data_IF_392330257850
#
_entry.id   IF_392330257850
#
_cell.length_a   1.000
_cell.length_b   1.000
_cell.length_c   1.000
_cell.angle_alpha   90.00
_cell.angle_beta   90.00
_cell.angle_gamma   90.00
#
_symmetry.space_group_name_H-M   'P 1'
#
loop_
_entity.id
_entity.type
_entity.pdbx_description
1 polymer ?
#
# COMPACT_ATOMS: atom_id res chain seq x y z
N UNK A 1 -19.41 20.05 27.79
CA UNK A 1 -18.60 20.32 26.77
C UNK A 1 -17.06 20.77 26.94
N UNK A 2 -16.79 20.92 28.33
CA UNK A 2 -15.58 20.53 28.42
C UNK A 2 -14.25 19.12 28.09
N UNK A 3 -14.97 18.42 28.54
CA UNK A 3 -14.26 17.25 28.60
C UNK A 3 -13.67 16.85 26.62
N UNK A 4 -14.88 17.26 25.66
CA UNK A 4 -14.19 17.46 23.88
C UNK A 4 -13.04 17.99 23.56
N UNK A 5 -12.80 19.15 24.47
CA UNK A 5 -11.49 20.38 24.17
C UNK A 5 -10.50 19.61 25.32
N UNK A 6 -10.56 19.02 26.56
CA UNK A 6 -9.73 18.04 26.84
C UNK A 6 -8.71 17.47 26.14
N UNK A 7 -9.67 16.28 25.44
CA UNK A 7 -9.13 15.29 24.29
C UNK A 7 -8.47 15.81 23.17
N UNK A 8 -8.94 16.79 22.71
CA UNK A 8 -8.41 17.84 21.85
C UNK A 8 -6.89 18.59 22.07
N UNK A 9 -7.13 18.42 23.74
CA UNK A 9 -5.59 19.42 24.34
C UNK A 9 -4.63 18.00 24.48
N UNK A 10 -5.26 16.86 24.80
CA UNK A 10 -4.32 15.88 24.83
C UNK A 10 -4.16 14.92 23.78
N UNK A 11 -4.74 15.16 22.48
CA UNK A 11 -4.07 14.68 21.34
C UNK A 11 -2.84 15.79 20.47
N UNK A 12 -2.99 16.86 21.15
CA UNK A 12 -2.01 17.88 20.34
C UNK A 12 -0.28 17.83 21.61
N UNK A 13 -0.82 17.37 22.95
CA UNK A 13 0.23 17.09 23.55
C UNK A 13 0.85 15.70 23.57
N UNK A 14 0.59 14.92 22.73
CA UNK A 14 1.56 13.44 22.26
C UNK A 14 1.99 13.70 21.01
N UNK A 15 2.16 15.17 20.46
CA UNK A 15 2.67 15.44 19.17
C UNK A 15 3.80 15.53 19.21
N UNK A 16 4.96 15.23 20.33
CA UNK A 16 6.05 15.63 19.74
C UNK A 16 7.00 14.61 19.92
N UNK A 17 6.72 13.62 19.39
CA UNK A 17 7.22 12.34 19.35
C UNK A 17 6.12 11.44 17.78
N UNK A 18 6.44 12.16 16.66
CA UNK A 18 5.77 11.22 15.82
C UNK A 18 6.73 11.57 14.72
N UNK A 19 7.98 10.92 14.74
CA UNK A 19 9.13 11.51 13.62
C UNK A 19 8.32 10.07 12.44
N UNK A 20 8.41 10.71 11.20
CA UNK A 20 9.38 11.32 10.67
C UNK A 20 8.59 12.58 9.60
N UNK A 21 9.29 13.63 9.59
CA UNK A 21 8.77 14.69 8.51
C UNK A 21 9.08 13.98 7.32
N UNK A 22 8.49 13.94 6.46
CA UNK A 22 9.27 13.21 5.30
C UNK A 22 10.41 14.43 4.66
N UNK A 23 11.08 14.13 4.16
CA UNK A 23 12.23 14.52 3.71
C UNK A 23 11.38 15.92 2.90
N UNK A 24 11.64 17.46 2.92
CA UNK A 24 11.41 18.66 2.60
C UNK A 24 10.98 17.97 0.82
N UNK A 25 11.84 17.81 -0.18
CA UNK A 25 11.64 17.56 -1.69
C UNK A 25 10.59 16.32 -1.40
N UNK A 26 10.31 15.45 -0.64
CA UNK A 26 9.21 14.63 -0.57
C UNK A 26 7.88 15.02 0.17
N UNK A 27 7.49 16.03 1.00
CA UNK A 27 6.92 16.96 1.23
C UNK A 27 6.14 17.57 0.30
N UNK A 28 6.59 17.98 -0.75
CA UNK A 28 6.87 19.35 -1.89
C UNK A 28 6.18 18.60 -2.84
N UNK A 29 6.58 17.13 -3.02
CA UNK A 29 6.29 16.25 -4.43
C UNK A 29 4.78 15.53 -3.68
N UNK A 30 4.40 15.69 -2.28
CA UNK A 30 3.24 15.34 -1.90
C UNK A 30 1.94 16.24 -2.12
N UNK A 31 2.87 17.47 -1.66
CA UNK A 31 2.23 19.07 -1.63
C UNK A 31 1.54 19.09 -3.95
N UNK A 32 2.39 19.34 -4.31
CA UNK A 32 2.58 18.99 -5.78
C UNK A 32 1.30 18.15 -5.95
N UNK A 33 1.44 16.77 -5.69
CA UNK A 33 0.29 16.19 -6.06
C UNK A 33 -1.23 16.35 -5.03
N UNK A 34 -1.27 16.66 -4.05
CA UNK A 34 -2.56 16.91 -3.22
C UNK A 34 -3.01 17.95 -3.90
N UNK A 35 -2.18 18.95 -4.57
CA UNK A 35 -3.17 20.13 -5.73
C UNK A 35 -3.71 19.30 -6.91
N UNK A 36 -3.54 18.47 -7.29
CA UNK A 36 -4.10 17.53 -8.46
C UNK A 36 -5.16 17.21 -7.41
N UNK A 37 -5.93 16.67 -6.44
CA UNK A 37 -6.99 16.96 -5.61
C UNK A 37 -7.71 17.64 -5.63
N UNK A 38 -8.54 18.50 -6.55
CA UNK A 38 -9.56 19.59 -6.51
C UNK A 38 -10.96 18.91 -6.41
N UNK A 39 -11.76 19.25 -6.03
CA UNK A 39 -13.67 18.56 -6.40
C UNK A 39 -13.92 18.55 -8.04
N UNK A 40 -12.99 19.34 -9.05
CA UNK A 40 -13.23 18.76 -10.27
C UNK A 40 -11.35 18.21 -10.46
N UNK A 41 -11.14 16.81 -9.67
CA UNK A 41 -9.87 15.86 -9.79
C UNK A 41 -9.67 15.64 -11.68
N UNK A 42 -8.47 16.29 -12.30
CA UNK A 42 -7.89 15.97 -13.99
C UNK A 42 -6.96 15.72 -14.11
N UNK A 43 -7.48 14.26 -14.81
CA UNK A 43 -6.07 13.13 -14.46
C UNK A 43 -4.94 14.35 -15.70
N UNK A 44 -5.35 15.29 -16.40
CA UNK A 44 -4.28 16.57 -16.56
C UNK A 44 -3.54 17.27 -16.29
N UNK A 45 -3.57 17.05 -14.26
CA UNK A 45 -2.94 18.05 -13.28
C UNK A 45 -1.75 16.58 -13.14
N UNK A 46 -2.17 15.29 -13.63
CA UNK A 46 -1.44 14.14 -12.81
C UNK A 46 -0.69 14.24 -14.16
N UNK A 47 -0.44 13.61 -15.30
CA UNK A 47 0.13 14.05 -16.30
C UNK A 47 1.71 14.82 -16.48
N UNK A 48 0.84 15.97 -16.20
CA UNK A 48 2.14 17.21 -15.78
C UNK A 48 3.36 17.11 -14.66
N UNK A 49 2.48 16.47 -13.35
CA UNK A 49 3.63 15.87 -12.50
C UNK A 49 5.08 15.38 -12.85
N UNK A 50 6.02 16.09 -12.20
CA UNK A 50 7.45 15.60 -12.29
C UNK A 50 7.57 13.98 -12.60
N UNK A 51 8.64 13.62 -13.47
CA UNK A 51 8.95 11.99 -13.61
C UNK A 51 10.42 11.78 -13.06
N UNK A 52 11.20 13.15 -12.62
CA UNK A 52 12.34 12.56 -11.00
C UNK A 52 12.04 11.61 -10.33
N UNK A 53 11.02 11.57 -10.04
CA UNK A 53 10.64 10.69 -8.97
C UNK A 53 9.99 9.31 -9.23
N UNK A 54 10.21 8.28 -8.36
CA UNK A 54 9.05 7.17 -8.56
C UNK A 54 7.69 7.16 -7.85
N UNK A 55 7.44 8.12 -7.44
CA UNK A 55 6.22 8.32 -7.03
C UNK A 55 5.37 9.17 -7.88
N UNK A 56 5.96 9.94 -8.75
CA UNK A 56 5.98 10.88 -10.08
C UNK A 56 5.67 10.21 -11.05
N UNK A 57 6.40 9.53 -11.82
CA UNK A 57 6.27 8.66 -12.80
C UNK A 57 5.45 7.33 -12.33
N UNK A 58 4.85 6.86 -11.40
CA UNK A 58 3.45 6.13 -11.32
C UNK A 58 2.17 6.71 -11.20
N UNK A 59 2.49 7.87 -10.79
CA UNK A 59 1.02 8.88 -10.87
C UNK A 59 1.00 9.39 -12.49
N UNK A 60 1.84 9.64 -13.37
CA UNK A 60 1.78 10.05 -14.29
C UNK A 60 1.43 8.90 -15.49
N UNK A 61 2.19 7.58 -15.25
CA UNK A 61 1.78 6.54 -15.78
C UNK A 61 0.31 5.90 -15.74
N UNK A 62 0.38 5.88 -14.56
CA UNK A 62 -1.62 5.92 -14.06
C UNK A 62 -2.54 6.82 -15.02
N UNK A 63 -1.72 7.86 -14.57
CA UNK A 63 -2.75 8.90 -15.17
C UNK A 63 -3.00 9.03 -16.81
N UNK A 64 -2.14 8.89 -17.43
CA UNK A 64 -2.20 8.82 -18.52
C UNK A 64 -3.02 7.55 -19.24
N UNK A 65 -3.00 6.41 -18.66
CA UNK A 65 -3.67 4.85 -19.02
C UNK A 65 -4.87 5.23 -18.89
N UNK A 66 -5.09 6.00 -17.58
CA UNK A 66 -7.04 6.03 -17.45
C UNK A 66 -7.75 6.77 -18.40
N UNK A 67 -6.96 7.02 -19.64
CA UNK A 67 -7.85 8.15 -20.38
C UNK A 67 -8.62 7.15 -21.36
N UNK A 68 -9.68 7.81 -21.67
CA UNK A 68 -10.71 6.54 -22.70
C UNK A 68 -9.99 6.55 -23.81
N UNK A 69 -8.98 7.48 -24.93
CA UNK A 69 -8.41 7.12 -25.91
C UNK A 69 -7.14 7.46 -25.52
N UNK A 70 -6.26 6.26 -25.28
CA UNK A 70 -4.78 6.30 -25.22
C UNK A 70 -3.97 5.38 -26.71
N UNK A 71 -3.34 6.86 -27.47
CA UNK A 71 -2.64 6.42 -28.44
C UNK A 71 -1.37 5.32 -27.61
N UNK A 72 -0.73 4.67 -29.31
CA UNK A 72 0.01 3.63 -28.72
C UNK A 72 1.38 4.46 -28.07
N UNK A 73 1.82 5.29 -28.92
CA UNK A 73 2.99 6.29 -27.89
C UNK A 73 2.50 6.65 -26.76
N UNK A 74 1.55 7.40 -26.01
CA UNK A 74 1.36 7.60 -24.84
C UNK A 74 1.48 6.59 -24.32
N UNK A 75 0.45 5.50 -24.17
CA UNK A 75 0.57 4.23 -23.70
C UNK A 75 2.09 3.74 -23.67
N UNK A 76 3.16 4.26 -24.43
CA UNK A 76 4.20 3.32 -24.24
C UNK A 76 5.00 3.76 -23.27
N UNK A 77 4.48 5.23 -23.60
CA UNK A 77 5.57 6.09 -22.15
C UNK A 77 5.12 6.17 -20.96
N UNK A 78 3.87 5.89 -20.88
CA UNK A 78 3.17 5.56 -19.28
C UNK A 78 3.26 4.20 -18.98
N UNK A 79 3.59 3.03 -19.96
CA UNK A 79 4.29 1.65 -19.83
C UNK A 79 5.35 1.93 -19.15
N UNK A 80 6.35 2.63 -19.57
CA UNK A 80 7.38 3.01 -19.53
C UNK A 80 7.94 3.84 -17.86
N UNK A 81 7.09 4.89 -17.64
CA UNK A 81 7.53 5.45 -16.64
C UNK A 81 7.24 4.41 -15.18
N UNK A 82 5.72 3.55 -15.57
CA UNK A 82 5.83 2.31 -14.82
C UNK A 82 6.46 1.37 -14.60
N UNK A 83 7.36 0.78 -15.81
CA UNK A 83 8.63 -0.10 -15.39
C UNK A 83 9.74 0.37 -14.87
N UNK A 84 9.78 1.99 -15.09
CA UNK A 84 11.24 2.28 -14.47
C UNK A 84 11.06 2.58 -12.59
N UNK A 85 9.76 2.91 -12.51
CA UNK A 85 9.62 3.03 -11.08
C UNK A 85 9.11 1.60 -10.60
N UNK A 86 8.63 0.27 -10.90
CA UNK A 86 9.10 -1.03 -10.84
C UNK A 86 10.45 -1.70 -10.49
N UNK A 87 11.39 -1.23 -11.91
CA UNK A 87 12.48 -1.61 -11.46
C UNK A 87 13.78 -0.81 -10.44
N UNK A 88 13.03 0.54 -10.01
CA UNK A 88 13.89 0.99 -8.83
C UNK A 88 13.34 0.27 -7.43
N UNK A 89 12.20 -0.81 -7.56
CA UNK A 89 11.51 -1.27 -6.45
C UNK A 89 10.39 -0.76 -5.93
N UNK A 90 9.49 0.67 -6.50
CA UNK A 90 9.13 1.33 -5.67
C UNK A 90 7.19 0.44 -5.66
N UNK A 91 7.22 -0.03 -4.82
CA UNK A 91 6.02 -1.19 -4.73
C UNK A 91 4.89 -0.72 -5.69
N UNK A 92 4.11 0.31 -5.37
CA UNK A 92 3.05 1.26 -6.00
C UNK A 92 2.98 0.78 -7.45
N UNK A 93 4.49 0.56 -8.12
CA UNK A 93 4.27 0.86 -9.89
C UNK A 93 3.91 -0.77 -10.01
N UNK A 94 4.20 -1.82 -9.17
CA UNK A 94 3.85 -3.12 -9.18
C UNK A 94 1.97 -3.52 -9.81
N UNK A 95 1.17 -3.00 -8.64
CA UNK A 95 0.33 -2.76 -8.88
C UNK A 95 -0.69 -2.26 -9.83
N UNK A 96 0.09 -1.15 -10.26
CA UNK A 96 -0.14 -0.32 -11.81
C UNK A 96 -0.18 -1.01 -13.17
N UNK A 97 1.09 -1.54 -12.89
CA UNK A 97 1.63 -2.44 -13.90
C UNK A 97 0.41 -3.42 -14.25
N UNK A 98 0.45 -4.33 -13.26
CA UNK A 98 -0.65 -5.68 -13.08
C UNK A 98 -1.79 -4.82 -13.76
N UNK A 99 -2.44 -4.06 -13.41
CA UNK A 99 -3.93 -3.51 -13.78
C UNK A 99 -4.17 -2.95 -15.26
N UNK A 100 -2.53 -2.40 -15.64
CA UNK A 100 -2.85 -1.89 -17.47
C UNK A 100 -2.48 -3.34 -18.24
N UNK A 101 -1.63 -4.12 -17.56
CA UNK A 101 -1.52 -5.31 -18.19
C UNK A 101 -2.22 -6.47 -17.98
N UNK A 102 -3.66 -6.00 -17.23
CA UNK A 102 -4.51 -7.35 -16.63
C UNK A 102 -5.47 -8.04 -18.11
N UNK A 103 -5.26 -7.80 -19.57
CA UNK A 103 -6.33 -8.62 -20.29
C UNK A 103 -4.96 -8.89 -21.76
N UNK A 104 -5.69 -9.87 -22.37
CA UNK A 104 -5.00 -10.06 -23.58
C UNK A 104 -3.74 -10.46 -23.56
N UNK A 105 -2.28 -10.50 -23.98
CA UNK A 105 -1.49 -10.64 -24.19
C UNK A 105 -0.25 -10.55 -23.31
N UNK A 106 -0.68 -9.08 -22.43
CA UNK A 106 0.02 -9.04 -20.99
C UNK A 106 -0.66 -9.37 -19.91
N UNK A 107 -1.62 -10.46 -19.61
CA UNK A 107 -1.80 -10.88 -18.54
C UNK A 107 -0.97 -11.55 -18.18
N UNK A 108 -0.21 -12.97 -18.26
CA UNK A 108 1.00 -13.52 -17.67
C UNK A 108 2.19 -12.14 -16.91
N UNK A 109 2.24 -11.49 -17.35
CA UNK A 109 2.89 -10.26 -17.16
C UNK A 109 2.52 -9.78 -15.95
N UNK A 110 1.14 -9.53 -15.85
CA UNK A 110 0.79 -8.64 -15.30
C UNK A 110 0.40 -9.14 -13.97
N UNK A 111 0.30 -10.55 -13.97
CA UNK A 111 -0.15 -11.23 -12.85
C UNK A 111 1.29 -11.96 -12.11
N UNK A 112 2.81 -12.07 -12.92
CA UNK A 112 3.96 -11.12 -12.23
C UNK A 112 3.99 -10.44 -11.38
N UNK A 113 3.91 -9.13 -11.81
CA UNK A 113 4.09 -8.22 -11.38
C UNK A 113 2.90 -7.77 -10.03
N UNK A 114 1.67 -8.66 -10.22
CA UNK A 114 0.78 -8.24 -8.89
C UNK A 114 1.59 -9.41 -7.50
N UNK A 115 2.23 -10.70 -8.06
CA UNK A 115 2.75 -11.36 -7.51
C UNK A 115 4.28 -10.57 -6.55
N UNK A 116 4.54 -9.89 -7.24
CA UNK A 116 6.10 -9.47 -6.51
C UNK A 116 5.57 -8.45 -5.97
N UNK A 117 4.19 -7.91 -6.28
CA UNK A 117 3.60 -6.73 -5.30
C UNK A 117 2.86 -6.79 -4.44
N UNK A 118 2.51 -8.20 -4.03
CA UNK A 118 2.32 -8.96 -2.72
C UNK A 118 3.21 -9.12 -1.84
N UNK A 119 4.54 -9.58 -2.45
CA UNK A 119 5.78 -10.40 -1.86
C UNK A 119 6.40 -8.65 -1.61
N UNK A 120 6.09 -7.52 -1.82
CA UNK A 120 6.87 -5.86 -1.76
C UNK A 120 5.71 -5.33 -0.91
N UNK A 121 4.62 -6.19 -0.04
CA UNK A 121 3.31 -5.65 0.90
C UNK A 121 2.57 -5.20 0.05
N UNK A 122 1.84 -4.65 -1.21
CA UNK A 122 0.96 -4.44 -1.80
C UNK A 122 -0.42 -4.99 -1.40
N UNK A 123 -1.07 -4.21 -0.43
CA UNK A 123 -2.50 -4.58 -0.12
C UNK A 123 -3.31 -4.65 -1.25
N UNK A 124 -3.56 -4.49 -2.53
CA UNK A 124 -4.12 -4.26 -3.56
C UNK A 124 -3.80 -5.47 -4.38
N UNK A 125 -2.85 -5.74 -4.82
CA UNK A 125 -2.20 -6.85 -5.14
C UNK A 125 -2.60 -7.97 -5.06
N UNK A 126 -2.44 -8.22 -3.08
CA UNK A 126 -2.49 -9.57 -2.48
C UNK A 126 -4.06 -9.65 -2.51
N UNK A 127 -5.13 -8.62 -3.11
CA UNK A 127 -6.71 -8.82 -2.76
C UNK A 127 -6.46 -9.53 -4.26
N UNK A 128 -6.25 -8.70 -5.17
CA UNK A 128 -7.26 -9.37 -6.30
C UNK A 128 -6.33 -10.19 -6.37
N UNK A 129 -4.93 -10.74 -6.54
CA UNK A 129 -4.70 -12.31 -6.27
C UNK A 129 -5.25 -13.28 -5.49
N UNK A 130 -5.81 -12.88 -4.48
CA UNK A 130 -6.58 -14.17 -3.34
C UNK A 130 -7.97 -14.28 -4.43
N UNK A 131 -8.88 -13.26 -4.71
CA UNK A 131 -10.06 -13.96 -5.58
C UNK A 131 -9.84 -14.43 -6.89
N UNK A 132 -8.29 -14.90 -7.32
CA UNK A 132 -8.12 -15.62 -8.57
C UNK A 132 -7.50 -17.11 -8.50
N UNK A 133 -7.00 -17.39 -6.98
CA UNK A 133 -6.44 -18.66 -6.64
C UNK A 133 -7.92 -19.47 -6.28
N UNK A 134 -7.88 -21.06 -7.10
CA UNK A 134 -9.13 -21.89 -6.80
C UNK A 134 -9.56 -21.67 -5.29
N UNK A 135 -11.15 -22.00 -5.03
CA UNK A 135 -11.28 -22.00 -4.13
C UNK A 135 -11.37 -23.34 -2.95
N UNK A 136 -10.70 -24.64 -3.65
CA UNK A 136 -10.20 -25.40 -3.07
C UNK A 136 -9.57 -25.67 -2.18
N UNK A 137 -8.15 -25.34 -2.42
CA UNK A 137 -6.76 -24.95 -1.58
C UNK A 137 -6.77 -26.59 -1.19
N UNK A 138 -7.12 -27.61 -2.22
CA UNK A 138 -6.49 -28.95 -2.03
C UNK A 138 -5.72 -29.49 -1.77
N UNK A 139 -4.24 -28.77 -2.11
CA UNK A 139 -2.83 -28.70 -1.73
C UNK A 139 -2.25 -27.67 -0.61
N UNK A 140 -1.38 -28.49 -0.32
CA UNK A 140 -0.47 -27.32 0.67
C UNK A 140 -0.17 -26.23 0.44
N UNK A 141 0.59 -26.13 -1.09
CA UNK A 141 0.93 -24.88 -1.62
C UNK A 141 0.26 -24.04 -2.09
N UNK A 142 -1.37 -23.90 -2.10
CA UNK A 142 -2.06 -23.57 -3.13
C UNK A 142 -2.91 -23.12 -1.25
N UNK A 143 -2.76 -23.70 -0.38
CA UNK A 143 -3.37 -23.28 0.88
C UNK A 143 -2.31 -22.02 1.60
N UNK A 144 -0.78 -22.17 1.58
CA UNK A 144 0.23 -21.48 1.73
C UNK A 144 -0.21 -19.86 1.03
N UNK A 145 -0.15 -19.98 -0.45
CA UNK A 145 -0.49 -18.95 -1.25
C UNK A 145 -1.74 -18.12 -1.04
N UNK A 146 -2.77 -18.33 -0.78
CA UNK A 146 -4.02 -18.25 -0.26
C UNK A 146 -3.76 -17.08 1.46
N UNK A 147 -2.79 -18.19 2.38
CA UNK A 147 -3.03 -17.39 3.52
C UNK A 147 -1.99 -16.45 3.44
N UNK A 148 -0.89 -16.82 2.86
CA UNK A 148 0.08 -15.58 2.75
C UNK A 148 -0.34 -14.41 1.92
N UNK A 149 -1.37 -14.04 1.02
CA UNK A 149 -2.19 -13.36 0.47
C UNK A 149 -3.03 -12.69 1.62
N UNK A 150 -4.17 -13.66 2.17
CA UNK A 150 -4.54 -12.91 3.23
C UNK A 150 -3.72 -11.89 4.40
N UNK A 151 -2.82 -12.86 4.34
CA UNK A 151 -1.48 -12.02 5.44
C UNK A 151 -1.72 -10.30 5.10
N UNK A 152 -0.55 -10.85 3.73
CA UNK A 152 -0.32 -9.57 3.30
C UNK A 152 -1.79 -8.12 3.17
N UNK A 153 -2.41 -8.82 2.65
CA UNK A 153 -4.20 -7.82 2.80
C UNK A 153 -4.29 -7.46 4.19
N UNK A 154 -4.32 -8.44 5.03
CA UNK A 154 -4.93 -7.67 6.73
C UNK A 154 -3.77 -6.80 7.28
N UNK A 155 -2.32 -7.02 6.70
CA UNK A 155 -1.31 -6.63 7.89
C UNK A 155 -1.12 -5.13 8.15
N UNK A 156 -1.17 -4.63 8.74
CA UNK A 156 -1.12 -3.03 9.07
C UNK A 156 -0.12 -2.49 8.08
N UNK A 157 1.01 -2.75 8.48
CA UNK A 157 2.30 -2.27 7.98
C UNK A 157 2.37 -2.73 5.97
N UNK A 158 1.17 -2.97 5.59
CA UNK A 158 1.24 -3.62 4.36
C UNK A 158 1.30 -1.78 3.68
N UNK A 159 1.35 -1.80 1.94
CA UNK A 159 1.07 -0.23 1.68
C UNK A 159 -0.25 -0.97 0.90
N UNK A 160 -1.03 1.02 1.54
CA UNK A 160 -2.56 0.83 1.46
C UNK A 160 -2.69 1.61 0.12
N UNK A 161 -3.41 1.64 -0.38
CA UNK A 161 -4.09 2.13 -2.18
C UNK A 161 -3.74 3.82 -1.55
N UNK A 162 -2.85 4.08 -2.78
CA UNK A 162 -2.54 5.58 -2.36
C UNK A 162 -3.79 6.74 -2.81
N UNK A 163 -4.45 6.23 -3.38
CA UNK A 163 -5.74 6.82 -3.68
C UNK A 163 -6.87 7.50 -2.31
N UNK A 164 -6.94 6.44 -1.64
CA UNK A 164 -7.68 7.10 -0.03
C UNK A 164 -7.21 7.63 0.78
N UNK A 165 -5.15 7.25 0.57
CA UNK A 165 -4.85 7.82 1.50
C UNK A 165 -4.33 9.70 1.04
N UNK A 166 -4.70 9.83 0.03
CA UNK A 166 -4.07 11.11 -0.15
C UNK A 166 -5.76 11.46 -0.53
N UNK A 167 -7.00 11.13 -0.29
CA UNK A 167 -8.09 11.84 0.16
C UNK A 167 -8.26 12.13 1.43
N UNK A 168 -7.59 11.30 2.44
CA UNK A 168 -7.78 11.63 3.46
C UNK A 168 -6.77 12.53 4.54
N UNK A 169 -5.46 13.01 3.12
CA UNK A 169 -4.82 14.04 3.44
C UNK A 169 -4.89 15.36 3.07
N UNK A 170 -5.94 15.17 1.94
CA UNK A 170 -6.68 16.23 1.14
C UNK A 170 -7.92 16.87 2.41
N UNK A 171 -8.68 16.08 2.74
CA UNK A 171 -9.54 16.39 4.12
C UNK A 171 -8.87 17.04 4.87
N UNK A 172 -7.95 16.07 5.95
CA UNK A 172 -7.24 17.06 6.83
C UNK A 172 -6.68 18.45 6.80
N UNK A 173 -6.19 18.58 4.97
CA UNK A 173 -5.76 19.95 4.54
C UNK A 173 -6.85 20.97 4.80
N UNK A 174 -8.34 20.30 3.92
CA UNK A 174 -9.31 21.74 4.48
C UNK A 174 -9.96 21.89 5.58
N UNK A 175 -9.91 20.78 6.39
CA UNK A 175 -9.94 20.99 7.94
C UNK A 175 -9.20 22.23 8.68
N UNK A 176 -7.61 22.49 8.46
CA UNK A 176 -6.98 22.92 8.92
C UNK A 176 -6.33 23.42 7.70
N UNK A 177 -7.06 25.11 7.73
CA UNK A 177 -5.82 25.79 6.65
C UNK A 177 -4.97 26.71 6.82
N UNK A 178 -4.74 26.79 8.42
CA UNK A 178 -3.49 27.28 8.91
C UNK A 178 -2.65 25.98 9.10
N UNK A 179 -2.43 24.93 8.87
CA UNK A 179 -1.42 23.70 9.38
C UNK A 179 -0.78 23.40 8.02
N UNK A 180 0.39 23.68 8.44
CA UNK A 180 1.32 23.19 7.34
C UNK A 180 1.65 21.56 6.85
N UNK A 181 1.85 21.22 5.86
CA UNK A 181 1.65 19.65 5.12
C UNK A 181 2.02 18.68 6.44
N UNK A 182 3.42 19.28 7.05
CA UNK A 182 4.36 18.45 7.50
C UNK A 182 2.81 17.74 9.02
N UNK A 183 2.18 18.86 9.60
CA UNK A 183 1.41 18.96 10.86
C UNK A 183 0.61 18.03 10.03
N UNK A 184 -0.35 18.42 9.17
CA UNK A 184 -1.49 17.27 8.41
C UNK A 184 -0.80 15.87 8.06
N UNK A 185 0.64 15.45 7.59
CA UNK A 185 0.81 14.07 7.52
C UNK A 185 0.91 13.99 8.92
N UNK A 186 1.35 14.41 10.00
CA UNK A 186 1.04 13.96 11.08
C UNK A 186 -0.10 13.78 11.91
N UNK A 187 -0.91 14.54 12.01
CA UNK A 187 -2.85 14.43 12.04
C UNK A 187 -3.20 13.14 10.97
N UNK A 188 -2.89 12.28 9.83
CA UNK A 188 -3.54 11.86 9.51
C UNK A 188 -2.49 10.46 9.47
N UNK A 189 -1.50 10.55 9.97
CA UNK A 189 -0.60 8.76 10.41
C UNK A 189 -1.06 8.82 12.13
N UNK A 190 -1.63 9.91 12.92
CA UNK A 190 -2.04 9.70 14.30
C UNK A 190 -3.26 9.06 13.81
N UNK A 191 -3.80 9.65 12.86
CA UNK A 191 -5.29 8.64 13.01
C UNK A 191 -4.84 7.36 12.20
N UNK A 192 -4.57 6.99 11.47
CA UNK A 192 -4.11 5.55 10.73
C UNK A 192 -3.69 4.65 11.94
N UNK A 193 -2.81 5.48 12.53
CA UNK A 193 -1.89 4.64 13.88
C UNK A 193 -3.22 4.22 15.09
N UNK A 194 -4.15 4.59 15.24
CA UNK A 194 -5.28 4.53 16.39
C UNK A 194 -5.84 3.46 15.08
N UNK A 195 -6.56 3.41 13.94
CA UNK A 195 -7.28 2.86 13.73
C UNK A 195 -6.26 1.10 12.91
N UNK A 196 -5.40 1.10 13.27
CA UNK A 196 -4.24 0.05 13.25
C UNK A 196 -3.78 -0.83 14.28
N UNK A 197 -4.39 -0.01 15.45
CA UNK A 197 -4.82 -0.99 16.15
C UNK A 197 -5.43 -2.39 16.13
N UNK A 198 -6.71 -1.91 16.18
CA UNK A 198 -7.67 -2.66 15.73
C UNK A 198 -7.63 -3.43 14.67
N UNK A 199 -6.79 -3.36 13.62
CA UNK A 199 -6.44 -3.74 12.35
C UNK A 199 -5.17 -5.28 12.52
N UNK A 200 -4.30 -4.58 13.47
CA UNK A 200 -3.04 -5.76 13.99
C UNK A 200 -4.12 -6.55 14.80
N UNK A 201 -5.06 -6.41 15.85
CA UNK A 201 -5.67 -7.27 16.36
C UNK A 201 -7.14 -8.32 15.37
N UNK A 202 -7.12 -7.68 14.46
CA UNK A 202 -7.59 -8.69 13.54
C UNK A 202 -6.99 -9.29 12.74
N UNK A 203 -5.61 -8.91 12.28
CA UNK A 203 -4.47 -9.88 11.93
C UNK A 203 -3.94 -10.94 12.36
N UNK A 204 -4.17 -10.51 13.97
CA UNK A 204 -3.40 -11.49 14.72
C UNK A 204 -4.68 -12.21 15.13
N UNK A 205 -5.66 -12.39 14.80
CA UNK A 205 -6.96 -13.61 15.63
C UNK A 205 -8.00 -13.65 14.27
N UNK A 206 -8.25 -12.84 13.29
CA UNK A 206 -8.63 -13.08 11.81
C UNK A 206 -7.57 -14.09 10.67
N UNK A 207 -6.74 -13.24 10.53
CA UNK A 207 -6.11 -13.50 8.88
C UNK A 207 -5.17 -14.84 9.02
N UNK A 208 -4.17 -14.64 10.35
CA UNK A 208 -3.04 -15.78 11.16
C UNK A 208 -4.05 -17.00 11.46
N UNK A 209 -5.30 -17.27 12.20
CA UNK A 209 -5.17 -18.51 12.28
C UNK A 209 -5.74 -19.60 11.06
N UNK A 210 -6.03 -18.80 9.82
CA UNK A 210 -6.14 -19.45 8.33
C UNK A 210 -6.89 -20.39 8.50
N UNK A 211 -8.01 -20.99 9.64
CA UNK A 211 -8.85 -21.86 9.72
C UNK A 211 -9.85 -22.31 8.38
N UNK A 212 -9.95 -21.40 7.53
CA UNK A 212 -10.55 -21.63 6.37
C UNK A 212 -9.71 -22.69 5.01
N UNK A 213 -8.49 -22.17 4.99
CA UNK A 213 -7.04 -22.43 4.35
C UNK A 213 -6.84 -23.71 4.41
N UNK A 214 -6.68 -24.12 5.81
CA UNK A 214 -6.08 -25.32 6.59
C UNK A 214 -7.20 -26.50 6.78
N UNK A 215 -8.09 -26.03 7.22
CA UNK A 215 -9.23 -27.18 7.49
C UNK A 215 -9.16 -28.96 6.49
N UNK A 216 -8.68 -28.59 5.34
CA UNK A 216 -8.59 -29.87 4.30
C UNK A 216 -7.57 -30.27 4.94
N UNK A 217 -6.65 -29.72 5.24
CA UNK A 217 -5.07 -30.29 5.24
C UNK A 217 -4.58 -31.25 6.55
N UNK A 218 -4.17 -32.11 6.12
CA UNK A 218 -3.26 -32.89 7.39
C UNK A 218 -2.69 -31.96 8.45
N UNK A 219 -1.91 -32.40 9.17
CA UNK A 219 -1.52 -31.91 10.87
C UNK A 219 -0.23 -31.35 10.25
N UNK A 220 0.22 -32.26 9.56
CA UNK A 220 1.98 -32.17 8.55
C UNK A 220 2.28 -31.03 7.89
N UNK A 221 0.82 -31.37 6.68
CA UNK A 221 0.51 -29.90 5.66
C UNK A 221 0.29 -29.08 6.27
N UNK A 222 -0.47 -28.38 7.70
CA UNK A 222 -0.75 -27.42 8.54
C UNK A 222 0.58 -26.52 8.74
N UNK A 223 1.28 -27.72 9.13
CA UNK A 223 2.41 -27.32 9.82
C UNK A 223 3.38 -26.67 9.01
N UNK A 224 3.93 -27.50 7.68
CA UNK A 224 4.52 -26.60 6.86
C UNK A 224 3.73 -25.44 6.14
N UNK A 225 2.45 -25.10 5.60
CA UNK A 225 1.76 -23.73 5.37
C UNK A 225 2.32 -22.94 6.40
N UNK A 226 1.84 -23.55 7.80
CA UNK A 226 2.19 -22.34 8.66
C UNK A 226 3.89 -21.18 8.44
N UNK A 227 4.79 -22.48 8.73
CA UNK A 227 6.22 -21.98 8.55
C UNK A 227 6.60 -21.58 7.65
N UNK A 228 5.75 -21.84 5.99
CA UNK A 228 5.96 -21.04 4.92
C UNK A 228 5.75 -20.12 4.94
N UNK A 229 4.45 -19.82 4.98
CA UNK A 229 3.79 -18.31 5.02
C UNK A 229 4.50 -17.35 5.77
N UNK A 230 4.86 -17.82 7.22
CA UNK A 230 5.64 -17.42 8.43
C UNK A 230 7.00 -16.91 8.05
N UNK A 231 7.89 -17.45 6.90
CA UNK A 231 9.12 -17.00 6.51
C UNK A 231 8.70 -15.74 5.36
N UNK A 232 7.85 -16.45 4.47
CA UNK A 232 7.27 -15.19 2.81
C UNK A 232 7.00 -14.22 3.71
N UNK A 233 5.96 -13.58 5.16
CA UNK A 233 6.15 -12.87 5.56
C UNK A 233 6.94 -12.04 5.84
N UNK A 234 7.98 -12.65 6.80
CA UNK A 234 9.02 -12.21 6.94
C UNK A 234 9.73 -11.22 6.30
N UNK A 235 9.98 -12.07 4.60
CA UNK A 235 10.58 -11.34 4.00
C UNK A 235 10.01 -10.08 3.09
N UNK A 236 8.31 -10.31 3.00
CA UNK A 236 7.52 -8.82 2.40
C UNK A 236 7.89 -8.27 4.15
N UNK A 237 8.09 -8.23 4.91
CA UNK A 237 8.45 -7.34 6.06
C UNK A 237 9.24 -6.18 5.74
N UNK A 238 11.16 -7.39 5.68
CA UNK A 238 11.81 -6.63 5.19
C UNK A 238 12.03 -5.78 3.85
N UNK A 239 11.03 -6.32 3.10
CA UNK A 239 11.16 -5.62 1.75
C UNK A 239 10.69 -3.95 1.36
N UNK A 240 9.33 -4.24 2.74
CA UNK A 240 8.49 -2.91 3.08
C UNK A 240 9.32 -2.32 3.64
N UNK A 241 10.05 -2.68 4.81
CA UNK A 241 11.28 -1.87 4.70
C UNK A 241 12.07 -1.16 4.57
N UNK A 242 12.97 -1.52 3.39
CA UNK A 242 13.94 -1.57 2.50
C UNK A 242 13.19 -0.34 1.75
N UNK A 243 12.26 -0.94 1.10
CA UNK A 243 11.07 -0.02 0.02
C UNK A 243 11.22 1.54 0.76
N UNK A 244 10.51 1.62 2.04
CA UNK A 244 10.13 3.09 3.13
C UNK A 244 11.69 3.60 2.88
N UNK A 245 12.67 2.69 3.51
CA UNK A 245 14.18 3.56 3.26
C UNK A 245 14.48 3.59 2.36
N UNK A 246 14.20 3.47 1.10
CA UNK A 246 14.50 3.98 -0.40
C UNK A 246 13.96 4.96 -0.70
N UNK A 247 12.75 4.92 -0.60
CA UNK A 247 11.55 6.18 -0.56
C UNK A 247 10.64 6.62 0.76
N UNK A 248 11.28 7.17 1.10
CA UNK A 248 10.30 7.55 2.23
C UNK A 248 8.56 8.16 1.70
N UNK A 249 8.75 8.89 1.48
CA UNK A 249 6.68 9.10 0.45
C UNK A 249 6.39 7.74 1.21
N UNK A 250 6.61 6.35 0.83
CA UNK A 250 6.05 5.22 1.27
C UNK A 250 5.51 5.02 2.42
N UNK A 251 5.81 6.07 3.67
CA UNK A 251 5.50 5.96 4.71
C UNK A 251 4.18 6.74 4.77
N UNK A 252 3.88 7.06 4.01
CA UNK A 252 2.28 8.06 3.84
C UNK A 252 1.80 6.73 3.71
N UNK A 253 1.57 5.26 3.01
CA UNK A 253 1.10 4.38 2.47
C UNK A 253 1.20 3.06 3.65
N UNK A 254 2.26 3.14 4.34
CA UNK A 254 2.05 1.94 5.67
C UNK A 254 2.16 2.41 6.81
N UNK A 255 2.64 1.72 7.94
CA UNK A 255 2.47 1.93 9.39
C UNK A 255 3.50 1.27 10.03
N UNK A 256 5.06 2.27 9.88
CA UNK A 256 5.96 1.44 10.36
C UNK A 256 6.17 0.96 11.83
N UNK A 257 5.51 1.27 12.76
CA UNK A 257 5.38 0.59 13.93
C UNK A 257 5.26 -0.71 13.85
N UNK A 258 4.22 -1.64 12.91
CA UNK A 258 3.88 -2.56 13.06
C UNK A 258 5.07 -3.64 11.71
N UNK A 259 5.87 -3.13 11.96
CA UNK A 259 6.94 -3.76 10.27
C UNK A 259 7.48 -4.67 11.17
N UNK A 260 7.20 -5.22 12.39
CA UNK A 260 7.85 -6.33 13.06
C UNK A 260 7.22 -7.26 13.45
N UNK A 261 5.36 -7.12 13.33
CA UNK A 261 4.23 -8.03 13.66
C UNK A 261 4.06 -9.04 12.81
N UNK A 262 4.99 -9.75 13.33
CA UNK A 262 5.26 -11.24 12.65
C UNK A 262 4.49 -12.48 13.58
N UNK A 263 3.40 -13.20 12.73
CA UNK A 263 2.61 -14.35 14.17
C UNK A 263 3.98 -15.13 14.62
N UNK A 264 3.47 -15.75 15.64
CA UNK A 264 4.15 -16.61 16.66
C UNK A 264 4.22 -18.22 15.86
N UNK A 265 5.57 -18.54 15.89
CA UNK A 265 5.87 -19.60 15.04
C UNK A 265 4.85 -20.95 15.31
#
# INVERSE_FOLDING_TARGET
>A
MLWRRALAACVLAWGAAAHSALPEAVQQEVQRWLNCYSPNYSSACEIALDSSSALGRVRRGSALLLGSEVDAATRARAMEDLRSAAAEGYPPAYESLAVFLGRGAGWSEGLRWRWLGAEHGDTDAAKQLSGRIGLDGADRQSAADRMFLSWVHCHPASFESSGPTMSALNDARKASPGADLAQVIAQVHAKRLNEAKAKAENFLHGCVPGAYYLASLSPDDQAWVRKTVRARMAQTLKNIKEAVRKFPDLELLTLPEYQDLLPPP
#
